data_IF_636141380980
#
_entry.id   IF_636141380980
#
_cell.length_a   1.000
_cell.length_b   1.000
_cell.length_c   1.000
_cell.angle_alpha   90.00
_cell.angle_beta   90.00
_cell.angle_gamma   90.00
#
_symmetry.space_group_name_H-M   'P 1'
#
loop_
_entity.id
_entity.type
_entity.pdbx_description
1 polymer ?
#
# COMPACT_ATOMS: atom_id res chain seq x y z
N UNK A 1 42.61 -9.89 60.87
CA UNK A 1 41.22 -9.95 61.28
C UNK A 1 40.58 -9.82 60.38
N UNK A 2 39.61 -10.30 60.09
CA UNK A 2 38.32 -10.45 58.74
C UNK A 2 37.53 -9.38 59.18
N UNK A 3 36.74 -8.24 58.17
CA UNK A 3 35.37 -8.62 58.18
C UNK A 3 34.80 -7.74 56.88
N UNK A 4 34.52 -8.49 55.91
CA UNK A 4 33.21 -8.28 55.20
C UNK A 4 32.76 -6.73 54.53
N UNK A 5 32.45 -6.32 53.44
CA UNK A 5 31.14 -6.39 52.74
C UNK A 5 31.27 -6.48 50.98
N UNK A 6 31.19 -7.66 50.60
CA UNK A 6 30.68 -7.70 48.84
C UNK A 6 29.61 -6.71 48.67
N UNK A 7 29.73 -6.10 47.40
CA UNK A 7 28.69 -5.25 46.92
C UNK A 7 28.99 -5.68 45.38
N UNK A 8 27.94 -6.55 44.42
CA UNK A 8 27.92 -6.23 43.01
C UNK A 8 27.60 -7.44 42.88
N UNK A 9 26.30 -7.63 42.80
CA UNK A 9 25.04 -8.15 42.39
C UNK A 9 23.77 -7.76 42.16
N UNK A 10 23.27 -8.12 41.36
CA UNK A 10 21.78 -7.56 40.99
C UNK A 10 21.28 -6.18 40.47
N UNK A 11 21.66 -6.21 38.87
CA UNK A 11 20.71 -5.62 38.16
C UNK A 11 20.48 -6.90 36.92
N UNK A 12 19.49 -7.74 36.84
CA UNK A 12 19.45 -8.58 35.86
C UNK A 12 17.55 -8.42 35.57
N UNK A 13 17.54 -7.25 34.75
CA UNK A 13 16.07 -6.92 34.20
C UNK A 13 16.05 -8.10 33.37
N UNK A 14 14.93 -9.54 34.16
CA UNK A 14 14.31 -10.55 32.93
C UNK A 14 14.20 -10.29 31.39
N UNK A 15 15.05 -11.36 30.74
CA UNK A 15 14.53 -11.27 29.10
C UNK A 15 13.28 -11.16 28.65
N UNK A 16 12.99 -10.03 27.93
CA UNK A 16 11.12 -10.54 27.64
C UNK A 16 11.18 -11.49 27.12
N UNK A 17 11.39 -12.66 26.55
CA UNK A 17 11.46 -13.89 26.32
C UNK A 17 10.71 -14.76 27.10
N UNK A 18 10.97 -14.18 28.81
CA UNK A 18 10.78 -15.17 29.70
C UNK A 18 9.06 -14.54 29.89
N UNK A 19 8.34 -13.42 29.53
CA UNK A 19 7.34 -12.88 30.08
C UNK A 19 6.01 -13.44 29.26
N UNK A 20 6.33 -14.26 28.39
CA UNK A 20 5.06 -14.87 27.25
C UNK A 20 5.81 -16.36 26.58
N UNK A 21 5.91 -17.37 27.16
CA UNK A 21 6.20 -18.30 26.73
C UNK A 21 5.19 -18.71 25.19
N UNK A 22 5.19 -18.54 24.34
CA UNK A 22 4.35 -19.13 23.33
C UNK A 22 4.57 -18.35 21.89
N UNK A 23 4.88 -17.03 21.85
CA UNK A 23 5.24 -16.21 20.73
C UNK A 23 6.20 -16.76 20.09
N UNK A 24 6.24 -16.90 18.51
CA UNK A 24 7.49 -17.06 17.68
C UNK A 24 8.29 -15.97 18.02
N UNK A 25 9.42 -16.13 18.14
CA UNK A 25 10.55 -15.21 18.01
C UNK A 25 10.65 -14.20 16.89
N UNK A 26 10.64 -13.22 17.06
CA UNK A 26 10.26 -12.33 16.32
C UNK A 26 12.09 -12.43 15.67
N UNK A 27 12.12 -13.22 14.03
CA UNK A 27 13.27 -13.52 13.56
C UNK A 27 13.87 -12.03 13.10
N UNK A 28 15.02 -12.17 13.87
CA UNK A 28 16.01 -10.59 13.82
C UNK A 28 15.98 -10.37 12.08
N UNK A 29 16.01 -8.95 11.94
CA UNK A 29 16.04 -8.45 10.58
C UNK A 29 17.24 -8.81 9.74
N UNK A 30 17.41 -9.86 9.27
CA UNK A 30 18.58 -10.46 7.99
C UNK A 30 18.61 -8.85 7.21
N UNK A 31 19.97 -8.24 7.96
CA UNK A 31 19.88 -6.89 6.78
C UNK A 31 20.42 -7.26 5.32
N UNK A 32 20.13 -7.09 4.58
CA UNK A 32 19.88 -7.87 3.23
C UNK A 32 20.37 -6.15 2.58
N UNK A 33 21.64 -5.75 2.43
CA UNK A 33 22.15 -4.53 1.43
C UNK A 33 21.87 -5.08 0.29
N UNK A 34 20.84 -3.92 -0.44
CA UNK A 34 20.74 -3.75 -1.62
C UNK A 34 19.99 -4.31 -2.58
N UNK A 35 18.49 -4.58 -2.20
CA UNK A 35 17.88 -4.86 -3.62
C UNK A 35 17.76 -4.27 -4.57
N UNK A 36 18.65 -4.68 -5.20
CA UNK A 36 18.37 -4.89 -6.75
C UNK A 36 17.07 -4.75 -7.31
N UNK A 37 16.37 -4.41 -7.91
CA UNK A 37 14.97 -5.65 -8.54
C UNK A 37 15.71 -6.47 -9.53
N UNK A 38 15.39 -7.57 -8.90
CA UNK A 38 15.67 -8.86 -10.10
C UNK A 38 14.27 -9.27 -10.99
N UNK A 39 14.39 -9.27 -12.00
CA UNK A 39 13.33 -9.49 -12.97
C UNK A 39 12.24 -10.39 -12.57
N UNK A 40 12.44 -11.73 -11.52
CA UNK A 40 11.97 -12.17 -11.11
C UNK A 40 11.42 -12.16 -9.92
N UNK A 41 11.66 -11.29 -9.26
CA UNK A 41 11.38 -10.98 -7.89
C UNK A 41 9.71 -9.82 -8.48
N UNK A 42 9.92 -8.87 -9.35
CA UNK A 42 8.70 -8.24 -9.98
C UNK A 42 7.96 -9.15 -10.74
N UNK A 43 8.38 -10.21 -11.40
CA UNK A 43 7.58 -11.40 -11.94
C UNK A 43 7.07 -12.16 -10.84
N UNK A 44 6.66 -12.23 -9.76
CA UNK A 44 6.30 -12.93 -8.65
C UNK A 44 5.45 -11.93 -7.65
N UNK A 45 5.58 -10.84 -7.89
CA UNK A 45 4.82 -9.92 -7.37
C UNK A 45 3.73 -9.23 -8.51
N UNK A 46 3.67 -9.50 -9.94
CA UNK A 46 3.03 -9.55 -10.76
C UNK A 46 1.78 -11.09 -10.85
N UNK A 47 2.30 -12.02 -10.34
CA UNK A 47 1.73 -13.47 -10.10
C UNK A 47 0.91 -13.26 -8.97
N UNK A 48 1.36 -12.75 -8.07
CA UNK A 48 1.18 -13.22 -6.62
C UNK A 48 0.04 -12.04 -6.81
N UNK A 49 -0.39 -10.99 -7.06
CA UNK A 49 -1.47 -10.13 -6.81
C UNK A 49 -2.75 -10.11 -8.13
N UNK A 50 -1.90 -10.49 -9.02
CA UNK A 50 -3.10 -11.39 -10.05
C UNK A 50 -3.84 -12.40 -9.67
N UNK A 51 -3.24 -13.29 -8.66
CA UNK A 51 -3.92 -14.66 -8.33
C UNK A 51 -4.55 -14.10 -7.47
N UNK A 52 -4.23 -13.49 -6.33
CA UNK A 52 -5.48 -12.80 -5.23
C UNK A 52 -6.47 -12.34 -5.89
N UNK A 53 -6.49 -11.55 -6.90
CA UNK A 53 -7.18 -10.87 -7.72
C UNK A 53 -8.39 -11.82 -8.20
N UNK A 54 -7.62 -12.65 -8.86
CA UNK A 54 -8.83 -13.85 -9.95
C UNK A 54 -9.72 -14.47 -8.61
N UNK A 55 -9.53 -14.23 -7.08
CA UNK A 55 -10.68 -14.93 -6.29
C UNK A 55 -11.72 -13.36 -6.20
N UNK A 56 -13.13 -14.42 -6.05
CA UNK A 56 -13.75 -13.14 -6.11
C UNK A 56 -14.75 -12.57 -4.58
N UNK A 57 -13.62 -12.63 -3.92
CA UNK A 57 -13.27 -11.71 -2.54
C UNK A 57 -12.96 -10.91 -3.04
N UNK A 58 -13.10 -9.93 -1.44
CA UNK A 58 -11.83 -8.85 -1.73
C UNK A 58 -11.00 -8.99 -0.56
N UNK A 59 -10.06 -8.31 -0.90
CA UNK A 59 -8.43 -8.67 -0.53
C UNK A 59 -8.18 -7.65 0.11
N UNK A 60 -7.38 -8.15 1.38
CA UNK A 60 -6.62 -6.85 2.32
C UNK A 60 -5.53 -6.44 1.52
N UNK A 61 -5.11 -4.90 1.11
CA UNK A 61 -3.43 -4.87 0.31
C UNK A 61 -2.84 -5.03 1.23
N UNK A 62 -2.84 -5.02 2.59
CA UNK A 62 -2.00 -5.65 3.14
C UNK A 62 -1.30 -7.08 3.16
N UNK A 63 -1.86 -7.73 2.59
CA UNK A 63 -1.68 -8.77 2.16
C UNK A 63 -0.66 -8.96 0.86
N UNK A 64 -0.49 -8.00 0.30
CA UNK A 64 0.35 -7.90 -0.93
C UNK A 64 1.52 -6.78 -0.72
N UNK A 65 1.77 -6.36 0.81
CA UNK A 65 2.80 -6.03 1.41
C UNK A 65 4.44 -6.11 1.03
N UNK A 66 4.06 -8.13 1.90
CA UNK A 66 5.37 -8.22 1.58
C UNK A 66 5.85 -8.40 0.41
N UNK A 67 5.42 -8.91 -0.34
CA UNK A 67 5.61 -9.48 -1.65
C UNK A 67 6.22 -7.82 -2.55
N UNK A 68 5.30 -6.89 -2.03
CA UNK A 68 5.64 -5.45 -2.59
C UNK A 68 7.11 -5.02 -2.39
N UNK A 69 7.53 -5.52 -1.04
CA UNK A 69 8.99 -5.08 -0.50
C UNK A 69 9.51 -5.86 -0.80
N UNK A 70 9.32 -7.69 -1.04
CA UNK A 70 10.33 -8.17 -1.94
C UNK A 70 10.65 -7.86 -2.83
N UNK A 71 10.11 -7.31 -3.91
CA UNK A 71 9.89 -6.98 -5.07
C UNK A 71 10.73 -5.59 -6.04
N UNK A 72 10.87 -4.79 -4.45
CA UNK A 72 12.09 -3.67 -4.51
C UNK A 72 11.60 -3.32 -5.29
N UNK A 73 10.76 -2.69 -5.94
CA UNK A 73 10.44 -1.35 -7.16
C UNK A 73 11.41 -0.52 -6.72
N UNK A 74 11.95 -0.05 -7.90
CA UNK A 74 12.83 1.31 -8.19
C UNK A 74 11.81 2.42 -8.11
N UNK A 75 10.56 2.49 -8.05
CA UNK A 75 9.52 3.45 -7.45
C UNK A 75 9.07 3.75 -6.01
N UNK A 76 9.80 2.89 -5.22
CA UNK A 76 9.55 2.63 -4.24
C UNK A 76 10.54 2.20 -3.13
N UNK A 77 11.61 2.89 -3.37
CA UNK A 77 13.28 2.56 -2.82
C UNK A 77 13.04 2.26 -1.59
N UNK A 78 12.50 3.23 -1.44
CA UNK A 78 12.65 3.42 0.44
C UNK A 78 11.30 2.40 1.41
N UNK A 79 10.87 1.32 0.52
CA UNK A 79 9.68 0.66 1.09
C UNK A 79 9.79 -0.19 2.27
N UNK A 80 11.23 -0.72 2.65
CA UNK A 80 11.23 -1.34 3.79
C UNK A 80 11.86 -0.26 4.95
N UNK A 81 12.38 0.49 4.30
CA UNK A 81 12.74 1.81 5.40
C UNK A 81 11.82 2.31 6.72
N UNK A 82 12.03 2.45 7.80
CA UNK A 82 11.24 3.30 8.86
C UNK A 82 10.42 4.87 8.44
N UNK A 83 11.33 5.46 7.60
CA UNK A 83 11.37 6.57 7.48
C UNK A 83 10.30 7.03 6.17
N UNK A 84 9.55 7.97 5.42
CA UNK A 84 8.71 8.24 4.49
C UNK A 84 9.50 8.25 3.34
N UNK A 85 9.33 7.34 2.31
CA UNK A 85 9.46 7.20 0.93
C UNK A 85 8.86 8.11 0.18
N UNK A 86 9.30 9.74 0.43
CA UNK A 86 8.40 10.81 -0.24
C UNK A 86 8.10 10.37 -1.66
N UNK A 87 9.39 10.09 -2.87
CA UNK A 87 9.42 9.90 -4.12
C UNK A 87 8.19 8.89 -4.44
N UNK A 88 7.96 7.93 -3.27
CA UNK A 88 6.37 6.95 -3.98
C UNK A 88 5.40 7.52 -3.31
N UNK A 89 4.95 8.13 -2.34
CA UNK A 89 3.97 8.83 -1.96
C UNK A 89 3.48 10.21 -2.83
N UNK A 90 4.56 10.75 -3.05
CA UNK A 90 3.81 12.24 -4.33
C UNK A 90 3.66 11.37 -5.66
N UNK A 91 4.34 9.98 -5.90
CA UNK A 91 3.91 9.57 -7.21
C UNK A 91 2.69 8.89 -7.10
N UNK A 92 2.24 8.36 -5.95
CA UNK A 92 1.18 7.51 -5.63
C UNK A 92 0.06 8.69 -5.47
N UNK A 93 0.41 9.83 -5.05
CA UNK A 93 -0.77 10.62 -5.23
C UNK A 93 -1.36 11.33 -6.32
N UNK A 94 0.02 11.46 -7.20
CA UNK A 94 -0.42 12.03 -8.47
C UNK A 94 -1.30 10.95 -9.40
N UNK A 95 -1.06 9.78 -9.10
CA UNK A 95 -2.19 8.16 -9.89
C UNK A 95 -3.32 8.21 -9.18
N UNK A 96 -3.53 8.33 -7.91
CA UNK A 96 -4.74 8.42 -7.05
C UNK A 96 -5.57 9.50 -7.07
N UNK A 97 -7.02 9.22 -7.12
CA UNK A 97 -8.16 10.28 -6.65
C UNK A 97 -7.77 11.41 -5.40
N UNK A 98 -7.81 12.44 -5.47
CA UNK A 98 -7.81 13.03 -3.93
C UNK A 98 -8.81 12.48 -2.68
N UNK A 99 -9.68 11.76 -2.92
CA UNK A 99 -10.86 11.18 -1.95
C UNK A 99 -10.03 10.23 -1.83
N UNK A 100 -9.18 9.21 -2.24
CA UNK A 100 -8.38 8.12 -1.70
C UNK A 100 -8.10 8.31 -0.16
N UNK A 101 -8.20 9.10 0.26
CA UNK A 101 -7.82 9.80 2.30
C UNK A 101 -8.84 9.07 3.22
N UNK A 102 -10.57 8.94 2.74
CA UNK A 102 -11.60 8.75 2.73
C UNK A 102 -11.68 7.00 2.58
N UNK A 103 -11.03 6.63 1.34
CA UNK A 103 -11.49 5.50 0.69
C UNK A 103 -11.31 4.48 1.71
N UNK A 104 -12.03 3.17 1.42
CA UNK A 104 -11.67 2.16 2.51
C UNK A 104 -11.93 0.83 1.34
N UNK A 105 -12.68 0.69 0.64
CA UNK A 105 -12.60 -0.27 -0.16
C UNK A 105 -12.57 0.14 -1.94
N UNK A 106 -11.55 -0.59 -2.44
CA UNK A 106 -11.73 -0.12 -4.03
C UNK A 106 -11.89 -1.51 -4.37
N UNK A 107 -12.82 -0.76 -6.14
CA UNK A 107 -13.37 -2.01 -6.74
C UNK A 107 -12.66 -1.56 -8.09
N UNK A 108 -12.44 -2.80 -8.57
CA UNK A 108 -12.03 -2.88 -10.16
C UNK A 108 -12.56 -3.18 -11.04
N UNK A 109 -12.91 -2.98 -11.61
CA UNK A 109 -13.94 -3.40 -13.25
C UNK A 109 -13.85 -3.40 -14.39
N UNK A 110 -14.07 -4.10 -15.50
CA UNK A 110 -14.09 -3.67 -16.55
C UNK A 110 -14.89 -3.22 -17.37
N UNK A 111 -16.81 -3.28 -16.84
CA UNK A 111 -17.56 -2.63 -17.50
C UNK A 111 -19.05 -1.93 -16.35
N UNK A 112 -19.61 -1.52 -16.71
CA UNK A 112 -20.80 -1.49 -15.60
C UNK A 112 -21.82 -2.25 -15.33
N UNK A 113 -21.91 -3.23 -16.87
CA UNK A 113 -22.61 -4.63 -15.77
C UNK A 113 -21.92 -5.23 -15.18
N UNK A 114 -20.81 -5.25 -15.01
CA UNK A 114 -19.48 -6.42 -14.06
C UNK A 114 -19.72 -5.90 -12.91
N UNK A 115 -19.90 -4.48 -12.72
CA UNK A 115 -20.13 -3.42 -11.29
C UNK A 115 -21.99 -3.82 -10.99
N UNK A 116 -22.74 -3.85 -12.22
CA UNK A 116 -24.02 -3.95 -11.61
C UNK A 116 -24.52 -5.01 -11.03
N UNK A 117 -23.74 -5.80 -11.95
CA UNK A 117 -23.98 -8.04 -11.22
C UNK A 117 -23.56 -8.03 -10.26
N UNK A 118 -22.59 -7.07 -9.31
CA UNK A 118 -21.81 -7.17 -7.85
C UNK A 118 -22.32 -6.39 -6.79
N UNK A 119 -23.56 -5.84 -7.29
CA UNK A 119 -24.32 -4.85 -6.49
C UNK A 119 -24.04 -3.17 -6.50
N UNK A 120 -23.66 -2.82 -7.39
CA UNK A 120 -23.05 -1.65 -7.40
C UNK A 120 -24.31 -1.44 -8.76
N UNK A 121 -25.49 -1.35 -8.09
CA UNK A 121 -26.37 -1.16 -9.40
C UNK A 121 -26.23 0.69 -9.80
N UNK A 122 -26.24 1.26 -8.35
CA UNK A 122 -26.23 2.76 -8.36
C UNK A 122 -24.69 3.65 -8.70
N UNK A 123 -24.38 3.16 -9.30
CA UNK A 123 -22.87 3.63 -9.95
C UNK A 123 -23.69 5.15 -10.88
N UNK A 124 -24.51 5.60 -11.78
CA UNK A 124 -24.35 6.23 -12.43
C UNK A 124 -24.55 7.85 -11.16
N UNK A 125 -24.98 7.48 -9.91
CA UNK A 125 -25.14 8.40 -8.79
C UNK A 125 -23.93 8.87 -8.26
N UNK A 126 -22.84 8.12 -8.29
CA UNK A 126 -21.82 8.33 -7.59
C UNK A 126 -20.83 9.23 -8.51
N UNK A 127 -19.91 10.26 -7.87
CA UNK A 127 -18.83 11.14 -8.33
C UNK A 127 -18.11 10.59 -9.65
N UNK A 128 -18.26 11.50 -10.34
CA UNK A 128 -16.74 10.50 -11.09
C UNK A 128 -15.36 11.96 -10.69
N UNK A 129 -14.83 11.02 -10.01
CA UNK A 129 -13.43 11.81 -9.87
C UNK A 129 -12.13 11.57 -10.71
N UNK A 130 -11.29 11.93 -10.61
CA UNK A 130 -9.73 11.67 -11.24
C UNK A 130 -8.33 12.14 -10.54
N UNK A 131 -7.26 11.39 -11.24
CA UNK A 131 -5.98 11.64 -10.34
C UNK A 131 -5.51 12.76 -11.11
N UNK A 132 -4.66 13.89 -11.25
CA UNK A 132 -3.63 14.48 -11.76
C UNK A 132 -2.68 14.08 -13.04
N UNK A 133 -2.05 12.74 -12.90
CA UNK A 133 -0.62 12.16 -13.23
C UNK A 133 -1.36 10.68 -14.09
N UNK A 134 -2.21 10.62 -14.12
CA UNK A 134 -2.85 8.90 -14.96
C UNK A 134 -4.23 8.99 -15.49
N UNK A 135 -4.90 9.18 -16.41
CA UNK A 135 -6.35 9.45 -16.75
C UNK A 135 -7.08 8.08 -16.62
N UNK A 136 -7.51 7.76 -15.35
CA UNK A 136 -8.49 6.34 -15.39
C UNK A 136 -10.11 6.78 -15.06
N UNK A 137 -11.28 6.26 -15.54
CA UNK A 137 -12.59 6.46 -15.23
C UNK A 137 -12.67 5.97 -13.37
N UNK A 138 -12.90 6.85 -12.33
CA UNK A 138 -13.04 6.70 -11.42
C UNK A 138 -14.44 7.02 -11.19
N UNK A 139 -14.57 6.64 -9.88
CA UNK A 139 -16.14 6.87 -9.18
C UNK A 139 -16.10 6.43 -8.17
N UNK A 140 -16.29 7.63 -7.07
CA UNK A 140 -16.49 7.93 -5.30
C UNK A 140 -18.06 7.81 -5.62
N UNK A 141 -18.38 6.97 -4.14
CA UNK A 141 -19.49 6.85 -3.71
C UNK A 141 -20.28 7.99 -2.75
N UNK A 142 -19.24 8.79 -2.01
CA UNK A 142 -18.81 9.35 -1.28
C UNK A 142 -18.94 9.35 -0.05
N UNK A 143 -18.60 8.70 0.18
CA UNK A 143 -18.09 7.61 1.70
C UNK A 143 -16.92 7.00 1.37
N UNK A 144 -16.61 5.47 1.69
CA UNK A 144 -15.72 5.10 1.34
C UNK A 144 -15.35 3.78 0.30
N UNK A 145 -16.12 3.96 -0.86
CA UNK A 145 -15.90 2.89 -1.95
C UNK A 145 -15.56 3.51 -3.43
N UNK A 146 -14.22 3.45 -3.83
CA UNK A 146 -13.66 3.96 -5.16
C UNK A 146 -13.94 2.81 -6.29
N UNK A 147 -14.42 2.81 -7.42
CA UNK A 147 -14.96 2.21 -8.22
C UNK A 147 -14.00 2.77 -9.24
N UNK A 148 -12.54 1.55 -10.07
CA UNK A 148 -11.83 1.87 -10.84
C UNK A 148 -12.03 0.84 -12.59
N UNK A 149 -12.53 1.50 -13.27
CA UNK A 149 -12.51 1.13 -14.29
C UNK A 149 -10.80 0.51 -14.97
N UNK A 150 -11.11 -0.95 -15.11
CA UNK A 150 -9.57 -1.45 -15.80
C UNK A 150 -9.92 -1.74 -17.34
N UNK A 151 -9.09 -1.59 -17.93
CA UNK A 151 -9.25 -1.81 -19.45
C UNK A 151 -7.87 -3.12 -19.50
N UNK A 152 -7.21 -3.01 -18.98
CA UNK A 152 -5.64 -4.05 -19.52
C UNK A 152 -5.24 -4.84 -18.45
N UNK A 153 -4.42 -6.03 -18.51
CA UNK A 153 -3.26 -6.06 -17.70
C UNK A 153 -2.58 -5.01 -17.10
N UNK A 154 -2.02 -4.32 -17.73
CA UNK A 154 -1.31 -3.01 -17.75
C UNK A 154 -1.80 -2.46 -16.51
N UNK A 155 -2.99 -1.43 -16.74
CA UNK A 155 -3.93 -0.98 -15.68
C UNK A 155 -3.45 -1.24 -14.10
N UNK A 156 -3.82 -2.84 -14.05
CA UNK A 156 -3.27 -3.35 -13.00
C UNK A 156 -1.80 -3.49 -12.46
N UNK A 157 -0.90 -3.43 -13.53
CA UNK A 157 0.62 -3.22 -13.30
C UNK A 157 0.87 -2.21 -12.83
N UNK A 158 0.53 -0.93 -12.79
CA UNK A 158 0.76 0.77 -12.15
C UNK A 158 -0.03 0.64 -11.00
N UNK A 159 -1.24 0.11 -10.59
CA UNK A 159 -2.34 0.52 -9.95
C UNK A 159 -2.52 -0.48 -8.86
N UNK A 160 -2.18 -1.14 -8.95
CA UNK A 160 -1.70 -2.06 -7.94
C UNK A 160 -0.98 -2.38 -6.94
N UNK A 161 0.77 -1.62 -7.54
CA UNK A 161 1.72 -1.30 -6.70
C UNK A 161 1.43 0.27 -6.18
N UNK A 162 0.97 0.85 -7.29
CA UNK A 162 0.47 2.31 -6.66
C UNK A 162 -0.05 2.47 -5.28
N UNK A 163 -1.55 1.58 -5.05
CA UNK A 163 -1.67 1.92 -4.08
C UNK A 163 -1.37 1.05 -2.86
N UNK A 164 -0.76 -0.08 -2.90
CA UNK A 164 0.04 -0.18 -1.79
C UNK A 164 1.52 -0.08 -1.15
N UNK A 165 2.15 1.31 -2.47
CA UNK A 165 2.90 1.69 -2.19
C UNK A 165 2.37 2.91 -1.11
N UNK A 166 1.12 3.90 -1.37
CA UNK A 166 0.42 4.57 -0.80
C UNK A 166 0.08 4.16 0.79
N UNK A 167 -0.57 3.10 0.97
CA UNK A 167 -0.90 2.23 2.12
C UNK A 167 0.40 2.12 2.79
N UNK A 168 1.83 1.97 2.02
CA UNK A 168 2.83 1.67 3.18
C UNK A 168 3.31 3.04 4.08
N UNK A 169 3.53 4.21 2.58
CA UNK A 169 3.93 5.53 3.44
C UNK A 169 3.06 6.09 3.93
N UNK A 170 1.25 5.76 3.81
CA UNK A 170 0.77 6.85 4.92
C UNK A 170 0.61 6.26 6.32
N UNK A 171 1.16 4.65 6.43
CA UNK A 171 1.42 3.92 7.63
C UNK A 171 2.70 4.24 8.25
N UNK A 172 3.68 4.22 7.23
CA UNK A 172 4.47 4.75 8.24
C UNK A 172 4.53 6.58 8.71
N UNK A 173 3.64 7.44 7.98
CA UNK A 173 3.68 8.79 8.51
C UNK A 173 3.02 8.58 9.49
N UNK A 174 1.70 8.29 9.60
CA UNK A 174 0.83 7.26 10.55
C UNK A 174 1.76 7.13 12.35
N UNK A 175 2.55 6.01 12.12
CA UNK A 175 3.27 5.26 13.19
C UNK A 175 4.35 6.67 13.87
N UNK A 176 4.62 7.50 12.89
CA UNK A 176 5.58 8.74 13.57
C UNK A 176 4.71 9.55 13.74
N UNK A 177 4.18 10.25 13.23
CA UNK A 177 2.89 10.94 14.03
C UNK A 177 2.44 9.97 15.78
N UNK A 178 1.76 9.40 15.55
CA UNK A 178 1.06 8.90 16.61
C UNK A 178 2.34 8.23 17.80
N UNK A 179 3.41 8.17 17.57
CA UNK A 179 4.78 8.08 18.07
C UNK A 179 5.30 9.13 18.71
N UNK A 180 4.88 10.78 18.18
CA UNK A 180 4.98 12.05 19.05
C UNK A 180 3.59 12.50 19.49
N UNK A 181 3.37 12.84 20.47
CA UNK A 181 2.52 13.88 20.79
C UNK A 181 2.49 15.53 20.66
N UNK A 182 3.66 15.35 20.60
CA UNK A 182 4.20 17.14 20.32
C UNK A 182 3.62 17.71 18.60
N UNK A 183 3.89 16.26 18.00
CA UNK A 183 3.48 16.28 16.51
C UNK A 183 2.10 16.10 16.12
N UNK A 184 1.31 15.39 16.67
CA UNK A 184 -0.21 15.57 16.58
C UNK A 184 -0.54 17.01 17.70
N UNK A 185 0.10 17.25 18.39
CA UNK A 185 -0.77 18.52 18.69
C UNK A 185 -0.40 19.60 17.74
N UNK A 186 0.72 19.64 17.32
CA UNK A 186 1.36 20.74 16.25
C UNK A 186 0.43 20.61 14.61
N UNK A 187 0.08 19.94 14.61
CA UNK A 187 -1.24 19.06 13.27
C UNK A 187 -2.44 19.56 13.70
N UNK A 188 -2.88 19.46 14.88
CA UNK A 188 -4.21 19.76 15.25
C UNK A 188 -4.41 20.62 15.62
N UNK A 189 -3.01 21.99 15.82
CA UNK A 189 -3.35 23.54 15.89
C UNK A 189 -3.08 23.71 14.71
N UNK A 190 -2.22 23.64 13.64
CA UNK A 190 -2.33 24.24 12.40
C UNK A 190 -3.30 23.71 11.33
N UNK A 191 -4.38 22.78 11.83
CA UNK A 191 -5.58 22.47 11.10
C UNK A 191 -6.44 23.33 11.25
N UNK A 192 -6.51 24.40 12.30
CA UNK A 192 -7.30 24.66 12.92
C UNK A 192 -7.14 26.39 12.59
N UNK A 193 -5.47 26.69 12.56
CA UNK A 193 -5.40 28.43 12.35
C UNK A 193 -4.23 28.24 10.95
N UNK A 194 -3.64 29.34 10.29
CA UNK A 194 -2.95 29.40 9.39
C UNK A 194 -1.57 29.30 10.39
N UNK A 195 -0.75 28.24 10.01
CA UNK A 195 0.54 27.91 11.15
C UNK A 195 1.33 28.82 10.20
N UNK A 196 2.54 29.02 11.43
CA UNK A 196 3.48 29.46 11.51
C UNK A 196 4.77 28.99 10.40
N UNK A 197 5.60 30.07 9.44
CA UNK A 197 6.58 29.22 8.90
C UNK A 197 7.88 28.01 10.01
N UNK A 198 7.40 28.76 10.85
CA UNK A 198 8.04 27.68 12.43
C UNK A 198 8.00 26.85 12.55
N UNK A 199 6.25 26.23 12.73
CA UNK A 199 5.74 25.61 12.76
C UNK A 199 5.60 24.32 11.39
N UNK A 200 5.49 25.19 10.75
CA UNK A 200 5.54 24.33 8.77
C UNK A 200 6.57 23.72 9.04
N UNK A 201 7.74 24.22 9.10
CA UNK A 201 9.08 23.55 9.24
C UNK A 201 9.49 22.66 10.30
N UNK A 202 9.01 22.50 11.53
CA UNK A 202 9.31 21.74 12.66
C UNK A 202 8.49 20.96 12.36
N UNK A 203 6.87 21.23 11.86
CA UNK A 203 6.18 19.58 11.19
C UNK A 203 7.19 18.63 10.24
N UNK A 204 8.20 19.19 9.44
CA UNK A 204 8.40 18.37 8.24
C UNK A 204 9.90 17.98 8.91
N UNK A 205 10.46 18.24 10.01
CA UNK A 205 11.78 17.92 9.95
C UNK A 205 10.90 16.72 10.77
N UNK A 206 10.26 17.01 12.24
CA UNK A 206 9.55 15.58 13.27
C UNK A 206 8.79 14.62 12.25
N UNK A 207 8.49 14.55 10.85
CA UNK A 207 8.20 13.75 9.95
C UNK A 207 9.10 13.05 9.11
N UNK A 208 10.61 13.69 9.64
CA UNK A 208 11.52 13.29 9.12
C UNK A 208 11.91 13.43 7.57
N UNK A 209 10.88 14.28 6.60
CA UNK A 209 11.12 14.97 5.67
C UNK A 209 12.16 15.92 5.65
N UNK A 210 13.12 15.41 4.21
CA UNK A 210 13.92 16.78 4.49
C UNK A 210 13.30 18.52 3.85
N UNK A 211 13.56 19.41 3.87
CA UNK A 211 12.85 20.38 3.42
C UNK A 211 12.37 20.89 2.14
N UNK A 212 13.34 20.20 1.17
CA UNK A 212 12.96 19.82 -0.20
C UNK A 212 11.44 18.74 -0.22
N UNK A 213 11.61 17.70 0.62
CA UNK A 213 10.68 16.91 0.46
C UNK A 213 9.35 17.20 0.60
N UNK A 214 9.70 17.95 1.81
CA UNK A 214 8.49 18.52 2.24
C UNK A 214 7.78 19.70 1.86
N UNK A 215 8.61 20.51 1.28
CA UNK A 215 8.11 21.69 0.39
C UNK A 215 7.28 21.02 -0.99
N UNK A 216 7.69 19.86 -1.56
CA UNK A 216 7.08 19.02 -2.57
C UNK A 216 5.64 18.68 -2.27
N UNK A 217 5.85 17.65 -1.40
CA UNK A 217 4.30 16.94 -0.32
C UNK A 217 3.25 18.07 -0.45
N UNK A 218 3.69 19.14 -0.07
CA UNK A 218 3.26 20.35 0.33
C UNK A 218 2.12 20.83 -0.96
N UNK A 219 3.39 20.95 -1.73
CA UNK A 219 2.64 21.36 -2.88
C UNK A 219 1.97 20.35 -3.92
N UNK A 220 2.13 19.01 -3.84
CA UNK A 220 0.97 18.00 -4.44
C UNK A 220 -0.46 18.15 -3.91
N UNK A 221 -0.22 18.23 -2.33
CA UNK A 221 -1.69 18.14 -1.58
C UNK A 221 -1.83 19.38 -1.44
N UNK A 222 -1.37 20.59 -1.67
CA UNK A 222 -1.74 22.04 -1.76
C UNK A 222 -2.41 21.97 -0.82
N UNK A 223 -4.25 22.80 -0.33
CA UNK A 223 -4.96 23.47 0.34
C UNK A 223 -5.06 21.43 1.49
N UNK A 224 -5.17 20.79 1.34
CA UNK A 224 -5.47 19.09 1.82
C UNK A 224 -4.07 19.26 2.64
N UNK A 225 -2.93 19.87 2.27
CA UNK A 225 -1.87 19.32 3.57
C UNK A 225 -2.12 19.05 4.94
N UNK A 226 -2.85 19.85 5.77
CA UNK A 226 -3.24 19.82 7.20
C UNK A 226 -3.96 18.86 7.21
N UNK A 227 -5.68 18.81 5.93
CA UNK A 227 -6.52 17.92 6.17
C UNK A 227 -5.81 16.47 6.02
N UNK A 228 -4.95 16.08 5.29
CA UNK A 228 -4.73 14.86 5.06
C UNK A 228 -3.31 14.49 6.35
N UNK A 229 -2.77 15.45 6.83
CA UNK A 229 -2.03 15.09 7.66
C UNK A 229 -2.92 14.66 9.82
N UNK A 230 -4.22 15.48 9.36
CA UNK A 230 -4.98 15.19 10.47
C UNK A 230 -5.18 13.74 10.39
N UNK A 231 -5.96 13.81 9.36
CA UNK A 231 -6.34 11.94 9.04
C UNK A 231 -5.30 11.09 9.20
N UNK A 232 -3.71 11.12 8.38
CA UNK A 232 -2.99 10.21 9.32
C UNK A 232 -2.72 10.26 10.56
N UNK A 233 -2.71 11.44 10.88
CA UNK A 233 -2.86 11.25 12.71
C UNK A 233 -3.63 10.42 13.19
N UNK A 234 -4.76 10.29 12.68
CA UNK A 234 -6.08 9.88 13.10
C UNK A 234 -6.16 8.07 13.61
N UNK A 235 -5.51 7.40 12.05
CA UNK A 235 -5.53 6.05 11.09
C UNK A 235 -4.89 5.76 10.56
N UNK A 236 -4.02 4.53 10.72
CA UNK A 236 -3.66 3.94 9.93
C UNK A 236 -4.73 3.41 8.71
N UNK A 237 -3.98 3.65 7.99
CA UNK A 237 -4.83 3.36 6.20
C UNK A 237 -4.95 1.44 5.91
N UNK A 238 -6.18 1.27 5.93
CA UNK A 238 -6.77 -0.57 5.44
C UNK A 238 -7.40 -0.57 4.52
N UNK A 239 -6.92 0.03 3.06
CA UNK A 239 -7.61 -0.88 1.77
C UNK A 239 -8.10 -2.37 1.62
N UNK A 240 -9.12 -2.68 1.55
CA UNK A 240 -9.45 -3.61 0.43
C UNK A 240 -9.23 -3.70 -1.20
N UNK A 241 -9.08 -4.59 -1.68
CA UNK A 241 -8.96 -4.52 -3.12
C UNK A 241 -9.62 -5.68 -3.85
N UNK A 242 -11.06 -5.73 -4.21
CA UNK A 242 -11.93 -6.49 -5.36
C UNK A 242 -11.98 -6.08 -6.68
N UNK A 243 -11.50 -7.15 -7.66
CA UNK A 243 -11.60 -7.36 -8.73
C UNK A 243 -12.74 -8.23 -9.25
N UNK A 244 -13.92 -7.16 -9.96
CA UNK A 244 -15.11 -7.80 -10.80
C UNK A 244 -14.49 -8.10 -11.46
N UNK A 245 -14.57 -9.58 -11.37
CA UNK A 245 -14.44 -10.12 -12.76
C UNK A 245 -15.55 -10.78 -13.71
N UNK A 246 -15.19 -10.81 -14.81
CA UNK A 246 -15.83 -11.23 -16.26
C UNK A 246 -15.85 -11.88 -17.42
N UNK A 247 -14.07 -11.66 -17.45
CA UNK A 247 -12.85 -11.96 -18.37
C UNK A 247 -11.98 -12.39 -18.18
N UNK A 248 -11.06 -10.80 -18.22
CA UNK A 248 -9.62 -10.92 -18.56
C UNK A 248 -8.91 -11.90 -17.66
N UNK A 249 -9.22 -12.39 -16.38
CA UNK A 249 -8.58 -12.99 -15.45
C UNK A 249 -8.52 -14.38 -15.70
N UNK A 250 -9.99 -14.51 -16.23
CA UNK A 250 -11.02 -15.83 -16.55
C UNK A 250 -10.25 -16.30 -17.95
N UNK A 251 -9.68 -15.38 -18.48
CA UNK A 251 -8.97 -16.14 -20.31
C UNK A 251 -7.67 -16.60 -20.24
N UNK A 252 -6.25 -16.32 -19.08
CA UNK A 252 -5.59 -17.45 -18.76
C UNK A 252 -5.76 -19.01 -18.77
N UNK A 253 -6.64 -19.12 -18.10
CA UNK A 253 -7.77 -20.42 -17.63
C UNK A 253 -8.65 -21.08 -18.77
N UNK A 254 -9.59 -19.97 -19.42
CA UNK A 254 -10.67 -20.46 -20.54
C UNK A 254 -9.68 -20.86 -21.80
N UNK A 255 -8.49 -19.89 -22.27
CA UNK A 255 -7.49 -19.95 -23.19
C UNK A 255 -6.72 -21.24 -22.89
N UNK A 256 -6.21 -21.70 -21.60
CA UNK A 256 -5.95 -23.17 -21.51
C UNK A 256 -6.76 -24.18 -21.91
N UNK A 257 -7.84 -23.77 -21.61
CA UNK A 257 -8.87 -24.97 -21.11
C UNK A 257 -9.67 -25.26 -22.63
N UNK A 258 -9.54 -24.03 -23.88
CA UNK A 258 -9.57 -24.04 -24.99
C UNK A 258 -8.71 -24.67 -26.27
N UNK A 259 -7.27 -24.62 -25.71
CA UNK A 259 -5.87 -25.11 -26.44
C UNK A 259 -5.84 -26.73 -25.89
N UNK A 260 -6.68 -27.33 -24.73
CA UNK A 260 -6.50 -28.41 -24.13
C UNK A 260 -7.16 -29.74 -25.25
N UNK A 261 -7.84 -29.40 -25.89
CA UNK A 261 -8.13 -30.30 -26.97
C UNK A 261 -6.68 -30.35 -27.94
N UNK A 262 -6.27 -29.66 -28.47
CA UNK A 262 -5.17 -29.12 -29.47
C UNK A 262 -3.80 -29.69 -28.58
N UNK A 263 -3.72 -29.17 -27.13
CA UNK A 263 -2.33 -30.17 -26.62
C UNK A 263 -2.90 -31.63 -26.31
N UNK A 264 -3.99 -32.31 -25.94
CA UNK A 264 -3.86 -33.70 -26.16
C UNK A 264 -3.89 -34.36 -27.48
N UNK A 265 -3.89 -33.52 -28.69
CA UNK A 265 -3.85 -34.28 -29.91
C UNK A 265 -2.04 -34.19 -29.73
N UNK A 266 -1.77 -33.10 -29.77
CA UNK A 266 -0.29 -33.31 -29.85
C UNK A 266 0.55 -33.79 -28.86
N UNK A 267 0.04 -34.51 -27.82
CA UNK A 267 0.50 -35.19 -26.83
C UNK A 267 0.25 -37.26 -27.60
N UNK A 268 -0.84 -37.55 -28.09
CA UNK A 268 -1.31 -38.24 -28.93
C UNK A 268 -0.66 -39.01 -30.26
N UNK A 269 -0.10 -37.56 -30.58
CA UNK A 269 0.37 -37.94 -32.13
C UNK A 269 2.38 -37.75 -31.75
N UNK A 270 2.94 -38.28 -30.26
CA UNK A 270 4.19 -38.31 -29.53
C UNK A 270 4.89 -36.44 -30.68
N UNK A 271 4.90 -35.90 -30.83
CA UNK A 271 5.28 -35.08 -31.00
C UNK A 271 6.31 -33.91 -30.04
N UNK A 272 5.44 -34.39 -28.80
CA UNK A 272 6.14 -33.53 -27.37
C UNK A 272 7.67 -33.65 -27.22
N UNK A 273 8.19 -34.98 -28.17
CA UNK A 273 9.55 -35.27 -27.00
C UNK A 273 10.45 -35.25 -28.85
N UNK A 274 10.31 -34.15 -29.45
CA UNK A 274 11.36 -34.09 -30.69
C UNK A 274 11.97 -32.51 -30.79
#
# INVERSE_FOLDING_TARGET
MNRTADRRQIDQSPDPAELFPGEAKAMAPLGLPGLVPGKREVDLYVRTYMTLLQSSGAISVSSLEPAHLTAASSLHAGAAEPGPDLSALVYSTQRLPSCITAVRDIVLGQSAAAFSRAGFAAMSDWRMVSAPGRRRRWLYDGDATLAAYIASASDLDDLVPTIVAYQIEWNKMHRIIAGDPDLVALIAHASAETPSVALVTETGDRLKLSPADWNRLRGVWGDDTWPNLAAIATSRKRYTLRMLSGSFLGYARATRQWWAPAARLLDHLDIANR
#
